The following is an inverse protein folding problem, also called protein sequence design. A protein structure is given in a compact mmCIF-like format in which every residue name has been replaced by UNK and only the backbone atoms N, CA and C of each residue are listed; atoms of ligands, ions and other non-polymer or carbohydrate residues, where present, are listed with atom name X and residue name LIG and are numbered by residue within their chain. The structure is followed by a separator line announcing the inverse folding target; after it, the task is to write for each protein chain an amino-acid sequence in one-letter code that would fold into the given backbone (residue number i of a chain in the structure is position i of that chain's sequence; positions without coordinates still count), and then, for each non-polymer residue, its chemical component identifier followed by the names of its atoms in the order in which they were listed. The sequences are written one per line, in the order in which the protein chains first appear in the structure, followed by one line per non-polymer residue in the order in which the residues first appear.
data_IF_731066377241
#
_entry.id   IF_731066377241
#
_cell.length_a   1.000
_cell.length_b   1.000
_cell.length_c   1.000
_cell.angle_alpha   90.00
_cell.angle_beta   90.00
_cell.angle_gamma   90.00
#
_symmetry.space_group_name_H-M   'P 1'
#
loop_
_entity.id
_entity.type
_entity.pdbx_description
1 polymer ?
#
# COMPACT_ATOMS: atom_id res chain seq x y z
N UNK A 1 -27.55 8.42 -17.52
CA UNK A 1 -25.74 8.21 -17.86
C UNK A 1 -25.04 7.78 -16.91
N UNK A 2 -24.75 6.56 -16.61
CA UNK A 2 -23.65 5.62 -15.70
C UNK A 2 -22.72 6.34 -15.71
N UNK A 3 -22.82 6.68 -14.19
CA UNK A 3 -21.31 7.34 -13.86
C UNK A 3 -20.09 5.86 -14.32
N UNK A 4 -19.55 6.51 -15.14
CA UNK A 4 -18.68 5.40 -15.35
C UNK A 4 -17.74 5.15 -14.42
N UNK A 5 -17.62 3.72 -14.26
CA UNK A 5 -17.41 2.80 -13.02
C UNK A 5 -15.88 2.83 -13.05
N UNK A 6 -15.42 3.78 -11.91
CA UNK A 6 -13.74 3.98 -11.63
C UNK A 6 -13.50 2.74 -11.65
N UNK A 7 -11.89 2.76 -12.21
CA UNK A 7 -11.00 1.24 -12.34
C UNK A 7 -9.78 1.83 -11.21
N UNK A 8 -9.64 0.53 -10.38
CA UNK A 8 -8.30 0.45 -9.59
C UNK A 8 -7.22 -0.51 -9.85
N UNK A 9 -6.09 -0.26 -10.27
CA UNK A 9 -4.84 -1.20 -9.76
C UNK A 9 -4.58 -1.66 -8.22
N UNK A 10 -4.48 -3.08 -7.78
CA UNK A 10 -4.08 -2.99 -6.01
C UNK A 10 -3.20 -3.89 -6.39
N UNK A 11 -1.27 -3.13 -6.41
CA UNK A 11 -0.02 -4.61 -6.13
C UNK A 11 -0.55 -5.67 -5.02
N UNK A 12 -0.33 -6.61 -5.22
CA UNK A 12 -0.33 -7.58 -3.38
C UNK A 12 -1.78 -7.49 -3.40
N UNK A 13 -2.80 -7.61 -4.00
CA UNK A 13 -3.97 -7.47 -3.42
C UNK A 13 -4.88 -8.71 -3.22
N UNK A 14 -4.31 -9.68 -3.62
CA UNK A 14 -4.54 -11.24 -3.13
C UNK A 14 -4.74 -11.65 -1.80
N UNK A 15 -4.56 -11.20 -1.11
CA UNK A 15 -4.22 -11.36 0.29
C UNK A 15 -3.85 -10.19 1.54
N UNK A 16 -4.29 -10.85 2.65
CA UNK A 16 -4.09 -9.65 3.61
C UNK A 16 -5.06 -8.52 3.77
N UNK A 17 -4.16 -7.11 4.32
CA UNK A 17 -4.46 -5.62 3.93
C UNK A 17 -4.83 -5.76 2.27
N UNK A 18 -4.33 -6.21 1.55
CA UNK A 18 -4.65 -6.29 -0.20
C UNK A 18 -5.75 -6.87 -0.75
N UNK A 19 -5.62 -7.83 -0.54
CA UNK A 19 -7.46 -8.38 -0.32
C UNK A 19 -8.34 -7.43 0.55
N UNK A 20 -8.33 -6.93 1.57
CA UNK A 20 -9.22 -6.17 2.04
C UNK A 20 -9.86 -4.63 1.41
N UNK A 21 -8.52 -4.20 0.82
CA UNK A 21 -8.63 -3.12 0.14
C UNK A 21 -9.50 -3.53 -1.46
N UNK A 22 -9.04 -4.97 -1.78
CA UNK A 22 -9.83 -5.31 -3.14
C UNK A 22 -11.40 -5.62 -2.76
N UNK A 23 -11.61 -5.71 -1.94
CA UNK A 23 -13.08 -6.25 -1.17
C UNK A 23 -14.25 -4.97 -1.39
N UNK A 24 -13.48 -3.97 0.04
CA UNK A 24 -13.73 -2.73 -0.44
C UNK A 24 -14.17 -1.87 -1.22
N UNK A 25 -13.07 -2.00 -2.18
CA UNK A 25 -13.07 -0.90 -3.38
C UNK A 25 -14.13 -1.45 -4.42
N UNK A 26 -14.35 -3.22 -4.87
CA UNK A 26 -15.58 -3.42 -5.16
C UNK A 26 -16.99 -3.30 -4.71
N UNK A 27 -17.00 -3.91 -3.47
CA UNK A 27 -17.94 -3.29 -3.06
C UNK A 27 -18.73 -2.13 -2.77
N UNK A 28 -17.67 -1.21 -3.20
CA UNK A 28 -18.15 0.11 -3.58
C UNK A 28 -17.75 0.77 -5.04
N UNK A 29 -18.55 -0.11 -5.65
CA UNK A 29 -18.35 -0.58 -7.21
C UNK A 29 -17.45 0.52 -8.05
N UNK A 30 -15.67 -0.01 -7.55
CA UNK A 30 -14.92 -0.14 -8.22
C UNK A 30 -14.87 -1.09 -9.51
N UNK A 31 -14.23 -0.90 -10.51
CA UNK A 31 -13.73 -2.12 -10.96
C UNK A 31 -12.32 -2.10 -10.82
N UNK A 32 -11.77 -3.28 -10.22
CA UNK A 32 -10.62 -4.06 -9.74
C UNK A 32 -9.79 -4.84 -10.34
N UNK A 33 -8.67 -4.19 -10.61
CA UNK A 33 -7.30 -5.32 -11.44
C UNK A 33 -6.32 -5.67 -9.73
N UNK A 34 -6.25 -7.13 -9.55
CA UNK A 34 -5.81 -7.21 -8.19
C UNK A 34 -4.40 -8.05 -9.16
N UNK A 35 -3.50 -7.34 -8.52
CA UNK A 35 -2.29 -7.99 -9.06
C UNK A 35 -2.05 -9.24 -8.11
N UNK A 36 -1.21 -9.98 -8.73
CA UNK A 36 -0.37 -11.19 -7.59
C UNK A 36 0.96 -11.75 -8.45
N UNK A 37 1.79 -12.32 -7.41
CA UNK A 37 3.08 -12.96 -7.68
C UNK A 37 2.80 -14.11 -8.00
N UNK A 38 3.03 -14.64 -6.51
CA UNK A 38 2.79 -16.01 -6.00
C UNK A 38 1.65 -16.77 -5.23
N UNK A 39 0.96 -15.68 -5.60
CA UNK A 39 -0.68 -16.07 -4.97
C UNK A 39 -1.60 -16.09 -5.74
N UNK A 40 -1.84 -16.27 -6.86
CA UNK A 40 -2.73 -16.56 -8.72
C UNK A 40 -3.95 -17.27 -8.08
N UNK A 41 -3.93 -18.29 -7.45
CA UNK A 41 -5.00 -19.21 -7.44
C UNK A 41 -6.10 -18.49 -6.50
N UNK A 42 -5.31 -17.68 -5.02
CA UNK A 42 -5.91 -16.75 -4.17
C UNK A 42 -6.60 -15.68 -5.19
N UNK A 43 -5.93 -15.14 -5.47
CA UNK A 43 -6.38 -13.85 -6.72
C UNK A 43 -7.23 -13.84 -7.90
N UNK A 44 -7.33 -15.15 -7.97
CA UNK A 44 -8.44 -16.10 -9.36
C UNK A 44 -9.58 -16.37 -8.08
N UNK A 45 -9.62 -16.64 -7.55
CA UNK A 45 -10.73 -17.06 -6.54
C UNK A 45 -11.54 -15.73 -5.81
N UNK A 46 -10.06 -14.83 -5.45
CA UNK A 46 -10.96 -13.29 -4.59
C UNK A 46 -11.88 -12.76 -6.16
N UNK A 47 -10.87 -12.94 -7.67
CA UNK A 47 -12.06 -12.03 -8.59
C UNK A 47 -13.31 -12.82 -8.95
N UNK A 48 -13.18 -14.49 -9.26
CA UNK A 48 -14.36 -14.88 -9.41
C UNK A 48 -15.83 -14.57 -8.52
N UNK A 49 -15.43 -14.79 -6.93
CA UNK A 49 -15.82 -13.74 -6.09
C UNK A 49 -16.64 -12.89 -6.02
N UNK A 50 -15.80 -11.50 -6.38
CA UNK A 50 -16.47 -10.63 -7.06
C UNK A 50 -17.64 -10.11 -8.09
N UNK A 51 -16.85 -11.08 -9.28
CA UNK A 51 -18.05 -11.06 -9.91
C UNK A 51 -18.73 -11.91 -10.11
N UNK A 52 -19.33 -12.88 -9.49
CA UNK A 52 -20.31 -14.00 -8.71
C UNK A 52 -21.26 -12.44 -7.82
N UNK A 53 -20.56 -11.42 -7.27
CA UNK A 53 -21.27 -10.91 -6.60
C UNK A 53 -21.97 -9.72 -7.78
N UNK A 54 -21.91 -9.19 -8.36
CA UNK A 54 -22.19 -8.44 -10.03
C UNK A 54 -20.88 -7.52 -9.71
N UNK A 55 -20.17 -7.38 -9.21
CA UNK A 55 -18.63 -6.87 -9.07
C UNK A 55 -17.80 -6.59 -10.44
N UNK A 56 -16.99 -6.23 -10.91
CA UNK A 56 -16.13 -6.29 -11.84
C UNK A 56 -14.45 -6.75 -11.41
N UNK A 57 -13.77 -7.89 -11.35
CA UNK A 57 -12.61 -7.72 -11.12
C UNK A 57 -12.05 -8.64 -12.40
N UNK A 58 -10.73 -8.24 -12.09
CA UNK A 58 -9.95 -9.04 -12.88
C UNK A 58 -8.17 -9.63 -12.16
N UNK A 59 -7.47 -10.21 -12.93
CA UNK A 59 -6.55 -10.50 -12.06
C UNK A 59 -5.14 -10.11 -13.02
N UNK A 60 -3.98 -10.07 -13.09
CA UNK A 60 -3.00 -9.60 -13.43
C UNK A 60 -1.48 -9.88 -12.89
N UNK A 61 -1.07 -10.22 -13.30
CA UNK A 61 0.59 -11.19 -13.11
C UNK A 61 1.83 -10.31 -13.15
N UNK A 62 2.99 -10.24 -12.23
CA UNK A 62 4.41 -9.61 -12.35
C UNK A 62 4.46 -10.01 -11.64
N UNK A 63 6.34 -9.96 -11.54
CA UNK A 63 7.44 -10.10 -10.41
C UNK A 63 8.01 -8.41 -10.40
N UNK A 64 7.38 -7.91 -9.06
CA UNK A 64 7.72 -6.68 -8.92
C UNK A 64 9.09 -6.30 -8.55
N UNK A 65 9.67 -7.27 -8.75
CA UNK A 65 11.24 -7.01 -8.66
C UNK A 65 12.12 -7.12 -9.76
N UNK A 66 11.71 -7.25 -10.85
CA UNK A 66 12.00 -7.34 -11.95
C UNK A 66 11.03 -5.96 -13.03
N UNK A 67 11.63 -4.93 -13.21
CA UNK A 67 11.05 -3.99 -13.75
C UNK A 67 10.77 -3.78 -15.49
N UNK A 68 11.42 -5.03 -16.42
CA UNK A 68 10.63 -5.62 -17.70
C UNK A 68 9.02 -6.13 -17.43
N UNK A 69 8.86 -7.14 -16.12
CA UNK A 69 7.65 -7.50 -16.10
C UNK A 69 6.74 -6.47 -15.61
N UNK A 70 7.41 -5.46 -14.81
CA UNK A 70 6.72 -4.53 -14.11
C UNK A 70 6.04 -2.95 -15.40
N UNK A 71 7.02 -3.37 -16.89
CA UNK A 71 6.50 -2.35 -17.90
C UNK A 71 5.29 -2.26 -17.94
N UNK A 72 4.74 -3.43 -18.32
CA UNK A 72 3.10 -3.80 -18.94
C UNK A 72 2.40 -3.91 -17.79
N UNK A 73 2.37 -3.73 -16.52
CA UNK A 73 1.17 -4.12 -15.63
C UNK A 73 0.08 -3.08 -15.86
N UNK A 74 0.40 -1.80 -16.22
CA UNK A 74 -1.07 -1.34 -16.04
C UNK A 74 -1.75 -1.59 -17.44
N UNK A 75 -1.05 -1.64 -18.62
CA UNK A 75 -2.20 -2.14 -19.70
C UNK A 75 -2.41 -3.18 -19.64
N UNK A 76 -2.22 -4.48 -19.09
CA UNK A 76 -2.88 -5.49 -18.71
C UNK A 76 -4.08 -4.95 -18.18
N UNK A 77 -3.95 -4.28 -16.41
CA UNK A 77 -5.13 -3.92 -16.33
C UNK A 77 -6.25 -3.25 -17.08
N UNK A 78 -5.70 -1.98 -17.91
CA UNK A 78 -6.17 -1.46 -18.72
C UNK A 78 -7.11 -2.54 -19.72
N UNK A 79 -6.26 -3.01 -20.63
CA UNK A 79 -6.71 -4.10 -21.43
C UNK A 79 -8.11 -5.02 -21.06
N UNK A 80 -8.72 -5.11 -19.51
CA UNK A 80 -9.27 -5.73 -18.80
C UNK A 80 -10.71 -4.69 -18.21
N UNK A 81 -10.10 -4.37 -18.00
CA UNK A 81 -11.00 -2.57 -17.18
C UNK A 81 -11.31 -1.60 -17.75
N UNK A 82 -10.52 -0.83 -19.03
CA UNK A 82 -10.59 -0.01 -19.27
C UNK A 82 -9.74 1.02 -18.26
N UNK A 83 -9.73 2.19 -18.67
CA UNK A 83 -8.95 2.80 -17.87
C UNK A 83 -8.45 3.29 -16.75
N UNK A 84 -7.41 2.91 -16.01
CA UNK A 84 -7.31 3.05 -14.72
C UNK A 84 -7.17 4.34 -14.11
N UNK A 85 -7.93 4.16 -12.88
CA UNK A 85 -8.26 5.86 -12.02
C UNK A 85 -7.36 6.05 -10.67
N UNK A 86 -7.31 4.73 -10.29
CA UNK A 86 -6.83 4.60 -9.07
C UNK A 86 -5.35 3.48 -8.82
N UNK A 87 -4.24 3.68 -8.52
CA UNK A 87 -3.31 3.14 -8.33
C UNK A 87 -3.17 3.26 -6.73
N UNK A 88 -3.27 1.53 -6.18
CA UNK A 88 -2.75 1.31 -4.86
C UNK A 88 -1.42 0.49 -5.15
N UNK A 89 -0.34 0.71 -4.79
CA UNK A 89 0.69 0.27 -4.09
C UNK A 89 0.86 -0.21 -2.58
N UNK A 90 0.60 -1.27 -2.70
CA UNK A 90 0.39 -2.30 -1.52
C UNK A 90 1.31 -3.11 -1.46
N UNK A 91 1.69 -4.03 -2.56
CA UNK A 91 2.65 -5.35 -2.83
C UNK A 91 4.12 -4.72 -1.83
N UNK A 92 4.58 -5.44 -0.47
CA UNK A 92 5.84 -5.09 0.16
C UNK A 92 6.25 -6.54 0.40
N UNK A 93 7.41 -6.48 0.32
CA UNK A 93 8.31 -7.36 0.95
C UNK A 93 8.84 -7.12 2.89
N UNK A 94 9.01 -7.87 3.77
CA UNK A 94 9.73 -7.69 5.19
C UNK A 94 10.21 -8.78 5.39
N UNK A 95 11.56 -8.06 5.42
CA UNK A 95 12.99 -9.36 5.79
C UNK A 95 13.41 -8.16 6.96
N UNK A 96 13.80 -8.99 7.87
CA UNK A 96 14.56 -8.94 9.24
C UNK A 96 15.65 -8.40 8.85
N UNK A 97 16.69 -7.07 8.80
CA UNK A 97 18.11 -7.40 8.90
C UNK A 97 18.20 -5.55 9.35
N UNK A 98 19.83 -5.48 9.87
CA UNK A 98 20.21 -4.80 10.60
C UNK A 98 21.52 -4.22 10.02
N UNK A 99 22.18 -2.83 10.27
CA UNK A 99 23.47 -2.28 10.04
C UNK A 99 24.75 -3.33 10.25
N UNK A 100 24.34 -4.22 11.15
CA UNK A 100 25.58 -5.13 11.69
C UNK A 100 25.64 -6.55 10.32
N UNK A 101 24.23 -6.85 9.76
CA UNK A 101 24.00 -8.08 9.20
C UNK A 101 23.51 -7.86 8.37
N UNK A 102 23.48 -6.75 7.42
CA UNK A 102 22.43 -6.53 6.40
C UNK A 102 22.77 -7.41 4.71
N UNK A 103 21.79 -8.29 4.19
CA UNK A 103 22.39 -8.89 3.16
C UNK A 103 21.68 -7.78 1.62
N UNK A 104 22.71 -7.67 0.62
CA UNK A 104 22.42 -6.84 -0.38
C UNK A 104 21.20 -7.36 -0.94
N UNK A 105 21.00 -8.62 -1.59
CA UNK A 105 19.74 -9.63 -2.23
C UNK A 105 18.49 -8.80 -1.10
N UNK A 106 18.58 -9.19 -0.28
CA UNK A 106 17.54 -8.28 0.68
C UNK A 106 16.72 -7.14 -0.08
N UNK A 107 18.12 -6.34 0.69
CA UNK A 107 18.03 -4.61 0.41
C UNK A 107 17.79 -4.43 -1.09
N UNK A 108 18.20 -4.87 -2.51
CA UNK A 108 17.59 -4.35 -3.57
C UNK A 108 15.88 -5.39 -3.79
N UNK A 109 15.88 -5.98 -2.96
CA UNK A 109 14.41 -6.63 -3.26
C UNK A 109 13.51 -5.66 -2.02
N UNK A 110 13.76 -4.91 -1.44
CA UNK A 110 13.34 -4.34 -0.43
C UNK A 110 13.32 -2.86 -1.42
N UNK A 111 14.25 -1.83 -1.82
CA UNK A 111 14.26 -1.24 -3.22
C UNK A 111 13.79 -1.37 -4.31
N UNK A 112 13.57 -2.60 -4.89
CA UNK A 112 12.59 -2.76 -5.98
C UNK A 112 11.46 -2.52 -5.81
N UNK A 113 10.77 -3.42 -4.81
CA UNK A 113 9.18 -2.98 -4.86
C UNK A 113 9.04 -2.39 -3.98
N UNK A 114 9.65 -1.40 -2.87
CA UNK A 114 9.38 -0.13 -2.47
C UNK A 114 9.40 1.28 -2.63
N UNK A 115 10.50 0.88 -3.94
CA UNK A 115 10.70 2.42 -4.82
C UNK A 115 10.65 1.99 -6.22
N UNK A 116 11.43 1.57 -6.76
CA UNK A 116 11.42 1.84 -8.05
C UNK A 116 10.25 0.98 -8.93
N UNK A 117 9.83 0.12 -8.52
CA UNK A 117 7.86 -0.67 -8.92
C UNK A 117 7.35 0.73 -8.89
N UNK A 118 6.86 1.25 -7.13
CA UNK A 118 6.19 2.51 -7.22
C UNK A 118 6.48 3.58 -8.03
N UNK A 119 7.90 3.70 -8.62
CA UNK A 119 8.11 4.89 -9.15
C UNK A 119 7.82 4.48 -11.39
N UNK A 120 8.42 3.26 -11.41
CA UNK A 120 7.59 2.44 -12.90
C UNK A 120 5.82 2.66 -12.87
N UNK A 121 5.51 1.92 -12.16
CA UNK A 121 3.80 2.41 -12.12
C UNK A 121 3.22 3.63 -11.96
N UNK A 122 4.06 4.87 -11.50
CA UNK A 122 3.74 5.68 -11.28
C UNK A 122 3.51 6.45 -12.55
N UNK A 123 4.37 6.38 -13.31
CA UNK A 123 5.28 7.15 -14.50
C UNK A 123 4.11 6.19 -15.44
N UNK A 124 4.17 4.78 -15.58
CA UNK A 124 3.15 4.26 -16.83
C UNK A 124 1.43 4.92 -16.57
N UNK A 125 1.27 4.59 -14.91
CA UNK A 125 -0.55 5.17 -14.57
C UNK A 125 -0.38 6.63 -15.33
N UNK A 126 0.20 7.80 -15.25
CA UNK A 126 0.33 9.24 -15.49
C UNK A 126 0.55 8.73 -17.16
N UNK A 127 1.00 8.42 -17.50
CA UNK A 127 0.82 8.25 -19.11
C UNK A 127 -0.30 7.91 -19.54
N UNK A 128 -0.87 6.70 -19.11
CA UNK A 128 -1.98 5.85 -19.32
C UNK A 128 -3.31 6.45 -19.61
N UNK A 129 -3.23 7.28 -18.79
CA UNK A 129 -4.26 7.96 -17.93
C UNK A 129 -4.89 8.83 -18.86
N UNK A 130 -6.17 8.64 -19.60
CA UNK A 130 -6.54 9.96 -20.69
C UNK A 130 -6.67 11.27 -20.06
N UNK A 131 -6.91 12.43 -21.19
CA UNK A 131 -6.71 13.58 -20.96
C UNK A 131 -8.05 13.84 -20.91
N UNK A 132 -8.36 14.92 -19.78
CA UNK A 132 -9.58 15.35 -19.12
C UNK A 132 -9.82 14.19 -17.86
N UNK A 133 -8.77 13.39 -17.56
CA UNK A 133 -9.20 12.28 -16.47
C UNK A 133 -7.92 12.69 -15.18
N UNK A 134 -8.94 12.62 -14.09
CA UNK A 134 -7.92 12.46 -12.91
C UNK A 134 -7.55 10.96 -12.77
N UNK A 135 -6.53 11.37 -11.76
CA UNK A 135 -6.13 9.97 -10.70
C UNK A 135 -5.61 10.22 -9.63
N UNK A 136 -5.41 8.80 -8.94
CA UNK A 136 -5.11 8.92 -7.38
C UNK A 136 -4.46 8.05 -7.32
N UNK A 137 -3.11 7.96 -6.85
CA UNK A 137 -1.79 6.94 -6.29
C UNK A 137 -2.04 7.17 -4.73
N UNK A 138 -2.35 5.78 -3.96
CA UNK A 138 -2.19 5.80 -2.69
C UNK A 138 -1.37 4.72 -2.57
N UNK A 139 0.15 4.61 -1.94
CA UNK A 139 1.22 4.27 -1.52
C UNK A 139 0.55 3.57 0.10
N UNK A 140 0.90 2.55 0.24
CA UNK A 140 0.84 1.62 1.37
C UNK A 140 2.50 1.65 1.97
N UNK A 141 2.62 2.31 3.16
CA UNK A 141 4.34 2.52 3.31
C UNK A 141 3.84 1.65 4.66
N UNK A 142 4.51 2.50 5.59
CA UNK A 142 4.62 1.69 7.13
C UNK A 142 4.78 2.98 8.29
N UNK A 143 3.97 3.10 9.38
CA UNK A 143 4.13 4.13 10.41
C UNK A 143 5.37 4.57 10.94
N UNK A 144 6.33 3.61 11.08
CA UNK A 144 7.67 3.47 10.98
C UNK A 144 8.52 4.93 10.96
N UNK A 145 8.11 5.18 9.34
CA UNK A 145 9.01 6.21 8.47
C UNK A 145 8.33 7.43 9.44
N UNK A 146 7.75 7.64 10.55
CA UNK A 146 7.38 8.85 11.15
C UNK A 146 8.39 8.83 12.73
N UNK A 147 8.48 7.27 12.74
CA UNK A 147 8.57 6.80 14.39
C UNK A 147 10.24 6.03 13.86
N UNK A 148 11.55 6.65 13.47
CA UNK A 148 12.45 5.61 13.03
C UNK A 148 13.11 4.70 14.21
N UNK A 149 13.54 3.30 13.80
CA UNK A 149 14.19 2.94 14.43
C UNK A 149 15.20 2.03 13.98
N UNK A 150 16.74 1.44 14.82
CA UNK A 150 17.58 0.71 14.03
C UNK A 150 17.22 -0.85 13.11
N UNK A 151 15.96 -1.10 13.32
CA UNK A 151 15.43 -2.20 13.10
C UNK A 151 14.65 -2.06 11.58
N UNK A 152 14.83 -3.35 10.77
CA UNK A 152 14.37 -3.82 9.51
C UNK A 152 15.20 -2.51 8.59
N UNK A 153 16.60 -2.38 9.05
CA UNK A 153 17.15 -1.64 8.54
C UNK A 153 16.74 -1.07 6.61
N UNK A 154 16.89 -2.19 5.86
CA UNK A 154 17.47 -1.84 4.59
C UNK A 154 15.69 -1.82 4.48
N UNK A 155 14.79 -2.24 4.91
CA UNK A 155 13.38 -2.22 4.55
C UNK A 155 12.90 -0.86 5.12
N UNK A 156 13.19 -0.42 6.66
CA UNK A 156 12.75 0.86 6.62
C UNK A 156 13.24 2.03 5.85
N UNK A 157 14.87 1.92 5.47
CA UNK A 157 14.91 2.87 4.51
C UNK A 157 14.08 2.93 3.29
N UNK A 158 13.63 1.60 2.44
CA UNK A 158 12.99 1.55 1.57
C UNK A 158 12.11 2.28 1.55
N UNK A 159 10.78 2.16 2.79
CA UNK A 159 9.96 2.81 3.14
C UNK A 159 10.17 4.27 3.50
N UNK A 160 11.20 4.60 4.06
CA UNK A 160 10.79 6.24 3.99
C UNK A 160 11.60 7.11 3.13
N UNK A 161 11.85 5.98 1.95
CA UNK A 161 12.18 6.35 0.62
C UNK A 161 10.80 6.53 -0.07
N UNK A 162 10.07 5.76 0.06
CA UNK A 162 9.00 5.67 -0.64
C UNK A 162 7.46 7.23 -0.42
N UNK A 163 7.50 7.33 1.32
CA UNK A 163 7.48 8.30 1.73
C UNK A 163 7.62 9.57 1.02
N UNK A 164 9.23 9.88 1.07
CA UNK A 164 9.74 11.11 0.48
C UNK A 164 8.99 10.82 -1.35
N UNK A 165 8.91 9.91 -2.08
CA UNK A 165 8.51 9.88 -3.13
C UNK A 165 7.07 9.57 -3.73
N UNK A 166 6.14 9.67 -2.31
CA UNK A 166 5.17 10.58 -1.96
C UNK A 166 5.27 11.82 -2.44
N UNK A 167 5.65 12.47 -1.50
CA UNK A 167 5.57 14.15 -1.81
C UNK A 167 6.08 14.76 -3.61
N UNK A 168 7.35 13.97 -3.38
CA UNK A 168 7.56 14.14 -5.16
C UNK A 168 6.96 14.08 -6.13
N UNK A 169 6.26 12.50 -6.42
CA UNK A 169 4.86 12.52 -6.95
C UNK A 169 3.98 13.01 -6.98
N UNK A 170 3.38 14.07 -6.01
CA UNK A 170 2.46 14.50 -6.11
C UNK A 170 2.66 15.76 -6.26
N UNK A 171 3.66 16.59 -6.00
CA UNK A 171 4.36 17.63 -6.81
C UNK A 171 4.57 17.83 -8.18
N UNK A 172 4.81 16.19 -8.38
CA UNK A 172 5.43 16.26 -10.16
C UNK A 172 4.10 15.90 -10.78
N UNK A 173 3.14 15.58 -10.57
CA UNK A 173 2.01 14.62 -11.31
C UNK A 173 0.95 15.89 -10.94
N UNK A 174 0.41 16.90 -10.30
CA UNK A 174 -0.03 17.56 -9.98
C UNK A 174 -0.49 18.49 -11.05
N UNK A 175 -2.00 19.02 -11.25
CA UNK A 175 -2.88 19.02 -10.58
C UNK A 175 -3.68 17.50 -10.47
N UNK A 176 -2.99 16.83 -12.16
CA UNK A 176 -3.93 16.16 -12.69
C UNK A 176 -3.98 14.69 -11.75
N UNK A 177 -2.98 14.49 -11.17
CA UNK A 177 -2.80 12.68 -10.36
C UNK A 177 -2.83 13.82 -8.90
N UNK A 178 -3.35 13.10 -7.99
CA UNK A 178 -3.31 12.74 -6.40
C UNK A 178 -2.12 11.96 -6.34
N UNK A 179 -1.48 12.39 -5.39
CA UNK A 179 -0.39 10.93 -4.70
C UNK A 179 -0.60 10.96 -3.21
N UNK A 180 -0.71 10.00 -2.08
CA UNK A 180 -0.95 9.86 -1.10
C UNK A 180 -0.49 8.72 -0.67
N UNK A 181 -0.48 8.82 0.88
CA UNK A 181 -0.06 7.37 1.41
C UNK A 181 -1.05 6.92 2.42
N UNK A 182 -0.51 5.35 3.17
CA UNK A 182 -1.57 4.80 4.22
C UNK A 182 0.04 4.52 5.19
N UNK A 183 0.55 5.03 6.16
CA UNK A 183 1.25 4.22 7.32
C UNK A 183 0.84 3.12 7.83
N UNK A 184 0.27 1.67 7.55
CA UNK A 184 -0.20 1.09 8.38
C UNK A 184 0.68 0.73 9.98
N UNK A 185 0.13 0.31 11.15
CA UNK A 185 0.67 -0.14 11.74
C UNK A 185 0.27 -1.38 12.20
N UNK A 186 0.46 -2.16 13.60
CA UNK A 186 0.37 -3.45 13.58
C UNK A 186 -1.35 -4.16 13.46
N UNK A 187 -1.60 -4.33 11.98
CA UNK A 187 -2.95 -4.57 11.44
C UNK A 187 -3.22 -6.58 11.41
N UNK A 188 -2.38 -7.05 11.31
CA UNK A 188 -2.24 -8.33 11.41
C UNK A 188 -1.23 -8.98 11.65
N UNK A 189 -1.03 -9.91 12.79
CA UNK A 189 0.29 -11.25 12.98
C UNK A 189 1.20 -11.51 12.22
N UNK A 190 2.39 -11.11 11.82
CA UNK A 190 3.14 -11.90 11.57
C UNK A 190 3.38 -13.40 11.57
N UNK A 191 3.68 -13.80 10.36
CA UNK A 191 3.72 -15.10 9.90
C UNK A 191 4.79 -15.83 11.37
N UNK A 192 5.94 -15.03 11.62
CA UNK A 192 6.75 -15.76 12.50
C UNK A 192 6.14 -14.95 13.87
N UNK A 193 5.64 -14.67 14.03
CA UNK A 193 5.19 -13.53 15.44
C UNK A 193 3.99 -14.60 16.03
N UNK A 194 4.43 -14.74 17.77
CA UNK A 194 3.92 -15.33 18.24
C UNK A 194 2.14 -14.82 18.98
N UNK A 195 1.32 -15.00 19.35
CA UNK A 195 -0.11 -14.44 19.90
C UNK A 195 0.35 -13.27 21.05
N UNK A 196 1.22 -14.02 22.01
CA UNK A 196 1.34 -12.95 22.58
C UNK A 196 2.31 -12.03 22.69
N UNK A 197 2.89 -11.85 21.08
CA UNK A 197 4.20 -11.00 21.31
C UNK A 197 3.32 -9.81 20.51
N UNK A 198 2.05 -10.20 19.48
CA UNK A 198 1.42 -9.15 18.60
C UNK A 198 0.61 -8.59 19.99
N UNK A 199 -0.24 -9.31 21.37
CA UNK A 199 -0.91 -8.67 22.10
C UNK A 199 -0.17 -8.15 22.83
N UNK A 200 1.31 -7.76 23.31
CA UNK A 200 1.86 -7.01 23.74
C UNK A 200 2.57 -6.22 23.19
N UNK A 201 2.07 -5.87 21.60
CA UNK A 201 2.84 -5.17 20.93
C UNK A 201 1.16 -4.11 20.34
N UNK A 202 0.12 -4.55 20.86
CA UNK A 202 -1.30 -3.54 20.48
C UNK A 202 -1.33 -3.12 21.95
N UNK A 203 -1.25 -3.85 23.63
CA UNK A 203 -1.21 -3.47 24.76
C UNK A 203 -0.08 -2.04 24.30
N UNK A 204 1.22 -1.95 23.63
CA UNK A 204 1.63 -0.96 23.48
C UNK A 204 1.49 0.24 22.81
N UNK A 205 0.18 0.24 21.71
CA UNK A 205 -0.04 1.20 21.47
C UNK A 205 -0.87 1.86 22.29
N UNK A 206 -0.78 3.67 21.75
CA UNK A 206 -1.60 4.46 22.40
C UNK A 206 -3.02 4.41 22.55
N UNK A 207 -3.48 3.72 21.71
CA UNK A 207 -5.40 3.73 21.33
C UNK A 207 -5.10 2.15 21.87
N UNK A 208 -4.79 1.33 22.64
CA UNK A 208 -4.46 -0.41 23.15
C UNK A 208 -5.22 -1.17 21.96
N UNK A 209 -5.12 -0.60 20.45
CA UNK A 209 -5.74 -1.30 19.25
C UNK A 209 -5.35 -1.12 18.23
N UNK A 210 -5.24 -1.83 17.64
CA UNK A 210 -4.36 -1.87 16.01
C UNK A 210 -5.56 -1.63 14.82
N UNK A 211 -5.10 -1.45 13.63
CA UNK A 211 -6.36 -0.93 12.84
C UNK A 211 -7.02 -1.83 12.49
N UNK A 212 -8.42 -1.68 12.24
CA UNK A 212 -9.30 -2.89 11.64
C UNK A 212 -8.77 -3.05 9.80
N UNK A 213 -8.97 -4.05 9.10
CA UNK A 213 -9.12 -4.01 7.68
C UNK A 213 -9.78 -3.04 6.97
N UNK A 214 -11.06 -2.92 7.27
CA UNK A 214 -11.96 -1.98 6.75
C UNK A 214 -11.72 -0.25 6.94
N UNK A 215 -10.63 -0.23 7.87
CA UNK A 215 -10.40 0.95 7.85
C UNK A 215 -9.25 1.54 6.88
N UNK A 216 -8.64 0.44 5.99
CA UNK A 216 -7.74 0.53 4.61
C UNK A 216 -8.61 0.96 3.53
N UNK A 217 -9.80 0.66 3.07
CA UNK A 217 -10.50 0.51 2.14
C UNK A 217 -10.90 1.94 2.57
N UNK A 218 -11.39 2.26 3.83
CA UNK A 218 -12.04 3.75 3.85
C UNK A 218 -11.52 5.00 3.81
N UNK A 219 -10.35 4.32 4.26
CA UNK A 219 -9.17 5.71 3.82
C UNK A 219 -8.70 5.78 2.15
N UNK A 220 -8.80 4.79 1.44
CA UNK A 220 -8.72 4.86 0.17
C UNK A 220 -9.66 5.98 -0.49
N UNK A 221 -10.92 5.48 0.02
CA UNK A 221 -12.21 5.89 -0.38
C UNK A 221 -12.03 7.54 0.00
N UNK A 222 -11.78 7.59 1.40
CA UNK A 222 -11.88 9.12 1.55
C UNK A 222 -10.86 10.28 0.62
N UNK A 223 -9.47 9.46 0.81
CA UNK A 223 -8.57 10.12 -0.13
C UNK A 223 -9.02 10.43 -1.82
N UNK A 224 -10.22 9.46 -2.83
CA UNK A 224 -10.77 9.39 -3.39
C UNK A 224 -11.20 10.71 -3.81
N UNK A 225 -12.54 11.25 -2.81
CA UNK A 225 -13.11 11.92 -2.57
C UNK A 225 -12.71 13.25 -1.93
N UNK A 226 -11.00 12.96 -1.22
CA UNK A 226 -11.12 14.66 -0.94
C UNK A 226 -10.00 15.14 -1.89
N UNK A 227 -10.22 15.93 -3.47
CA UNK A 227 -9.75 16.44 -4.17
C UNK A 227 -9.08 17.09 -3.64
N UNK A 228 -9.00 17.75 -2.82
CA UNK A 228 -7.81 18.95 -2.31
C UNK A 228 -6.71 18.27 -1.44
N UNK A 229 -7.18 17.12 -1.62
CA UNK A 229 -5.75 16.21 -0.50
C UNK A 229 -4.80 15.53 -1.30
N UNK A 230 -3.39 16.30 -1.69
CA UNK A 230 -2.18 15.49 -2.02
C UNK A 230 -0.75 15.29 -1.26
N UNK A 231 -0.13 14.93 -1.50
CA UNK A 231 1.20 14.74 -1.20
C UNK A 231 1.32 14.15 0.92
N UNK A 232 0.30 13.72 1.42
CA UNK A 232 -0.06 13.21 2.89
C UNK A 232 -0.02 11.76 3.08
N UNK A 233 0.03 11.59 4.11
CA UNK A 233 -0.28 10.33 5.03
C UNK A 233 -0.84 10.39 5.72
N UNK A 234 -1.74 9.07 6.41
CA UNK A 234 -2.66 8.87 7.11
C UNK A 234 -1.75 7.78 7.72
N UNK A 235 -1.46 7.81 8.83
CA UNK A 235 -0.84 6.39 9.89
C UNK A 235 -2.15 5.89 10.76
N UNK A 236 -2.85 4.42 10.25
CA UNK A 236 -3.63 3.47 10.51
C UNK A 236 -2.71 2.61 11.91
N UNK A 237 -2.50 3.44 12.78
CA UNK A 237 -1.47 2.48 13.60
C UNK A 237 -1.58 2.19 15.32
N UNK A 238 -3.00 2.96 15.54
CA UNK A 238 -3.12 2.97 17.36
C UNK A 238 -2.22 4.44 17.33
N UNK A 239 -1.60 5.10 17.18
CA UNK A 239 -1.01 6.02 17.57
C UNK A 239 0.71 5.19 18.07
N UNK A 240 0.65 4.45 17.16
CA UNK A 240 2.46 3.65 17.82
C UNK A 240 3.32 4.81 17.16
N UNK A 241 3.43 5.77 16.23
CA UNK A 241 4.62 6.52 15.76
C UNK A 241 4.33 7.53 16.62
N UNK A 242 3.40 7.53 17.80
CA UNK A 242 3.47 8.66 18.76
C UNK A 242 4.17 8.19 19.78
N UNK A 243 4.78 6.72 19.60
CA UNK A 243 4.64 5.96 21.34
C UNK A 243 5.95 6.93 21.93
N UNK A 244 6.07 7.74 23.21
CA UNK A 244 7.32 8.31 23.20
C UNK A 244 8.00 7.91 25.11
N UNK A 245 7.17 7.30 25.55
CA UNK A 245 7.59 6.73 26.93
C UNK A 245 8.69 5.64 26.79
N UNK A 246 10.15 6.11 26.57
CA UNK A 246 11.50 5.67 26.01
C UNK A 246 12.26 5.46 27.79
N UNK A 247 12.90 4.24 28.04
CA UNK A 247 13.73 3.85 28.95
C UNK A 247 14.28 4.92 29.93
N UNK A 248 14.99 6.53 29.02
CA UNK A 248 15.12 7.49 29.64
C UNK A 248 14.27 8.39 29.99
N UNK A 249 13.12 8.36 29.96
CA UNK A 249 11.87 9.19 30.78
C UNK A 249 11.13 8.57 31.69
N UNK A 250 11.08 7.12 31.63
CA UNK A 250 10.26 6.02 32.36
C UNK A 250 10.67 6.24 34.25
N UNK A 251 9.66 6.90 34.95
CA UNK A 251 10.10 7.16 36.36
C UNK A 251 10.21 8.30 36.69
N UNK A 252 11.03 9.51 35.87
CA UNK A 252 11.42 10.69 36.24
C UNK A 252 9.93 11.19 36.10
N UNK A 253 9.49 11.79 37.93
CA UNK A 253 8.90 13.20 37.95
C UNK A 253 9.46 14.13 38.01
N UNK A 254 9.45 15.32 37.55
CA UNK A 254 10.14 16.37 37.42
C UNK A 254 9.08 16.91 38.79
#
# INVERSE_FOLDING_TARGET
MSKATAAALVTGGAKRIGKAIVEDLAGHGFAVAIHANRSQGEADALAAGINQSGGRATVVGADLTDTNAVAGLVGQAEAALGPISLLVNNASLFVDDSIEDFDWQAWDRHFAIHVKTPALLARNFARALPEGREGLIVNIIDQRVWRPTPRYFSYALSKSALWTQTQMLAQALGPRIRVNAIGPGPTLKNVRQDDSDFDAQLAGLILKRGPELPEFGATIRYLWDARSVTGQMIALDGGQHLAWQTPDVTGMTE
#
